data_IF_091142166544
#
_entry.id   IF_091142166544
#
_cell.length_a   1.000
_cell.length_b   1.000
_cell.length_c   1.000
_cell.angle_alpha   90.00
_cell.angle_beta   90.00
_cell.angle_gamma   90.00
#
_symmetry.space_group_name_H-M   'P 1'
#
loop_
_entity.id
_entity.type
_entity.pdbx_description
1 polymer ?
#
# COMPACT_ATOMS: atom_id res chain seq x y z
N UNK A 1 31.16 -56.09 -35.88
CA UNK A 1 29.44 -55.72 -36.19
C UNK A 1 29.08 -54.57 -35.52
N UNK A 2 28.55 -53.38 -36.16
CA UNK A 2 28.02 -52.37 -35.68
C UNK A 2 27.06 -52.54 -35.25
N UNK A 3 26.83 -52.12 -33.83
CA UNK A 3 25.43 -50.58 -34.06
C UNK A 3 25.83 -50.19 -32.50
N UNK A 4 25.94 -48.42 -32.94
CA UNK A 4 25.61 -47.67 -31.84
C UNK A 4 24.30 -47.15 -31.16
N UNK A 5 23.85 -47.34 -30.14
CA UNK A 5 22.67 -46.81 -29.34
C UNK A 5 23.11 -45.88 -28.66
N UNK A 6 22.80 -44.57 -28.93
CA UNK A 6 22.58 -43.64 -28.14
C UNK A 6 21.95 -43.61 -26.89
N UNK A 7 22.12 -43.09 -25.71
CA UNK A 7 21.30 -42.59 -24.61
C UNK A 7 22.19 -41.38 -23.99
N UNK A 8 21.77 -40.33 -24.70
CA UNK A 8 21.96 -38.85 -24.06
C UNK A 8 20.76 -38.76 -23.11
N UNK A 9 21.35 -38.83 -21.66
CA UNK A 9 20.76 -38.47 -20.26
C UNK A 9 21.06 -36.60 -20.24
N UNK A 10 19.96 -36.29 -20.61
CA UNK A 10 20.13 -34.63 -20.52
C UNK A 10 19.52 -34.61 -18.97
N UNK A 11 20.58 -34.40 -18.41
CA UNK A 11 20.28 -34.15 -16.88
C UNK A 11 19.79 -32.39 -16.77
N UNK A 12 18.75 -31.82 -16.96
CA UNK A 12 18.59 -30.79 -16.60
C UNK A 12 18.54 -30.30 -15.09
N UNK A 13 19.09 -29.74 -14.29
CA UNK A 13 19.77 -28.92 -13.73
C UNK A 13 18.51 -27.86 -13.52
N UNK A 14 17.42 -28.21 -12.97
CA UNK A 14 16.61 -27.12 -12.74
C UNK A 14 17.91 -26.07 -11.66
N UNK A 15 17.97 -24.56 -11.86
CA UNK A 15 18.31 -23.35 -11.16
C UNK A 15 17.76 -23.48 -10.04
N UNK A 16 18.23 -23.89 -8.50
CA UNK A 16 17.65 -23.17 -7.51
C UNK A 16 18.77 -21.94 -7.16
N UNK A 17 18.69 -20.65 -7.61
CA UNK A 17 19.25 -19.48 -7.40
C UNK A 17 17.80 -19.06 -6.62
N UNK A 18 18.26 -19.26 -4.78
CA UNK A 18 17.13 -18.58 -3.72
C UNK A 18 17.97 -17.34 -4.36
N UNK A 19 17.30 -16.43 -5.05
CA UNK A 19 17.66 -15.01 -4.69
C UNK A 19 15.97 -14.05 -3.96
N UNK A 20 16.61 -13.97 -2.82
CA UNK A 20 15.74 -12.72 -1.75
C UNK A 20 15.88 -12.04 -2.50
N UNK A 21 15.17 -11.34 -2.81
CA UNK A 21 14.94 -9.19 -3.45
C UNK A 21 13.58 -9.89 -3.42
N UNK A 22 12.93 -8.89 -2.39
CA UNK A 22 11.75 -8.49 -2.36
C UNK A 22 12.02 -6.80 -2.07
N UNK A 23 12.03 -6.84 -3.69
CA UNK A 23 12.20 -5.20 -3.76
C UNK A 23 11.57 -4.89 -5.13
N UNK A 24 10.16 -5.05 -4.92
CA UNK A 24 9.18 -4.96 -6.13
C UNK A 24 9.22 -3.40 -6.28
N UNK A 25 10.02 -2.46 -6.38
CA UNK A 25 9.98 -1.28 -6.89
C UNK A 25 10.43 -1.38 -8.42
N UNK A 26 9.32 -2.06 -9.02
CA UNK A 26 9.31 -2.19 -10.24
C UNK A 26 8.87 -1.06 -11.25
N UNK A 27 9.24 -0.10 -11.30
CA UNK A 27 9.79 1.00 -12.46
C UNK A 27 10.44 0.17 -13.45
N UNK A 28 10.10 0.21 -14.82
CA UNK A 28 10.84 -0.49 -15.60
C UNK A 28 12.24 0.76 -16.03
N UNK A 29 13.23 0.16 -15.79
CA UNK A 29 14.38 0.98 -15.48
C UNK A 29 14.92 1.43 -16.91
N UNK A 30 14.04 0.68 -18.09
CA UNK A 30 14.52 1.56 -19.25
C UNK A 30 13.60 2.93 -19.95
N UNK A 31 12.58 3.51 -19.05
CA UNK A 31 12.21 4.95 -19.28
C UNK A 31 12.77 5.48 -19.12
N UNK A 32 12.60 6.62 -19.80
CA UNK A 32 13.24 7.76 -19.67
C UNK A 32 13.07 8.60 -17.82
N UNK A 33 13.73 8.81 -16.90
CA UNK A 33 13.51 9.76 -15.81
C UNK A 33 12.37 11.05 -16.22
N UNK A 34 11.37 11.03 -15.43
CA UNK A 34 10.75 12.00 -15.64
C UNK A 34 11.22 13.43 -16.03
N UNK A 35 11.35 14.41 -16.56
CA UNK A 35 11.68 15.54 -16.46
C UNK A 35 10.15 16.30 -16.25
N UNK A 36 10.32 16.94 -14.82
CA UNK A 36 9.32 17.66 -14.60
C UNK A 36 9.34 19.37 -15.02
N UNK A 37 8.28 19.65 -15.57
CA UNK A 37 8.28 20.56 -16.58
C UNK A 37 8.13 21.72 -15.56
N UNK A 38 7.33 22.23 -14.73
CA UNK A 38 6.77 22.78 -13.85
C UNK A 38 7.79 22.61 -12.18
N UNK A 39 7.94 23.93 -12.07
CA UNK A 39 8.46 24.00 -9.91
C UNK A 39 7.61 23.14 -9.13
N UNK A 40 6.46 23.52 -9.18
CA UNK A 40 5.19 23.47 -8.31
C UNK A 40 3.81 23.27 -9.28
N UNK A 41 3.45 22.17 -9.14
CA UNK A 41 2.09 21.22 -9.17
C UNK A 41 0.75 21.63 -8.30
N UNK A 42 -0.20 21.93 -9.09
CA UNK A 42 -1.61 21.94 -7.95
C UNK A 42 -2.07 20.55 -8.95
N UNK A 43 -3.04 19.88 -8.15
CA UNK A 43 -3.45 18.42 -8.62
C UNK A 43 -4.68 19.28 -7.77
N UNK A 44 -6.30 18.25 -7.80
CA UNK A 44 -7.54 18.03 -7.48
C UNK A 44 -7.70 16.90 -7.24
N UNK A 45 -8.63 16.38 -6.82
CA UNK A 45 -8.96 15.31 -6.36
C UNK A 45 -9.84 14.42 -7.23
N UNK A 46 -10.37 13.73 -8.27
CA UNK A 46 -10.72 13.56 -9.57
C UNK A 46 -12.30 12.48 -9.29
N UNK A 47 -12.40 12.54 -7.87
CA UNK A 47 -13.54 11.29 -7.47
C UNK A 47 -13.15 10.12 -7.73
N UNK A 48 -12.53 9.70 -7.84
CA UNK A 48 -11.78 8.27 -8.71
C UNK A 48 -10.65 7.13 -7.23
N UNK A 49 -11.08 6.49 -6.73
CA UNK A 49 -10.24 5.79 -6.20
C UNK A 49 -10.74 4.39 -6.29
N UNK A 50 -9.58 3.37 -5.95
CA UNK A 50 -9.64 1.87 -5.97
C UNK A 50 -8.87 1.17 -5.03
N UNK A 51 -9.92 0.24 -4.66
CA UNK A 51 -9.00 -0.87 -3.34
C UNK A 51 -7.96 -1.84 -4.25
N UNK A 52 -6.42 -1.35 -4.28
CA UNK A 52 -5.78 -1.96 -5.25
C UNK A 52 -5.33 -3.77 -4.68
N UNK A 53 -5.46 -4.03 -3.29
CA UNK A 53 -5.51 -5.08 -2.40
C UNK A 53 -6.04 -5.06 -1.69
N UNK A 54 -6.55 -6.33 -0.64
CA UNK A 54 -6.46 -6.15 0.84
C UNK A 54 -7.17 -7.23 1.55
N UNK A 55 -6.50 -7.65 2.71
CA UNK A 55 -7.12 -8.77 3.48
C UNK A 55 -7.53 -8.67 4.64
N UNK A 56 -8.94 -9.56 5.13
CA UNK A 56 -9.42 -9.64 6.04
C UNK A 56 -9.17 -10.96 6.34
N UNK A 57 -8.81 -11.01 7.79
CA UNK A 57 -8.72 -12.45 8.50
C UNK A 57 -9.67 -11.80 9.86
N UNK A 58 -10.80 -13.28 9.75
CA UNK A 58 -11.82 -13.27 11.08
C UNK A 58 -11.71 -14.29 11.33
N UNK A 59 -12.43 -14.22 12.73
CA UNK A 59 -13.21 -15.62 13.65
C UNK A 59 -11.95 -16.17 14.21
N UNK A 60 -12.53 -17.78 14.38
CA UNK A 60 -11.23 -19.18 14.52
C UNK A 60 -10.59 -19.34 14.08
N UNK A 61 -9.09 -18.94 13.72
CA UNK A 61 -8.00 -19.47 13.22
C UNK A 61 -7.77 -18.47 11.81
N UNK A 62 -8.43 -17.24 11.73
CA UNK A 62 -8.32 -16.36 10.88
C UNK A 62 -8.43 -16.31 9.28
N UNK A 63 -9.75 -16.51 9.12
CA UNK A 63 -10.30 -16.92 8.21
C UNK A 63 -9.99 -15.89 7.41
N UNK A 64 -9.28 -16.67 5.79
CA UNK A 64 -9.14 -15.08 5.21
C UNK A 64 -9.92 -14.84 3.64
N UNK A 65 -10.01 -13.57 3.82
CA UNK A 65 -11.27 -13.15 2.40
C UNK A 65 -10.78 -11.60 2.19
N UNK A 66 -10.86 -11.80 0.71
CA UNK A 66 -10.66 -10.41 0.24
C UNK A 66 -11.49 -8.98 0.76
N UNK A 67 -10.70 -7.86 0.79
CA UNK A 67 -11.46 -6.85 1.55
C UNK A 67 -12.18 -5.94 0.12
N UNK A 68 -13.21 -5.41 0.52
CA UNK A 68 -14.45 -5.05 -0.11
C UNK A 68 -14.82 -3.23 0.53
N UNK A 69 -15.29 -2.48 -0.79
CA UNK A 69 -15.73 -1.46 -0.11
C UNK A 69 -16.72 -1.24 1.47
N UNK A 70 -17.75 -2.37 1.11
CA UNK A 70 -19.00 -2.33 1.79
C UNK A 70 -18.28 -2.76 3.81
N UNK A 71 -17.24 -3.40 3.12
CA UNK A 71 -16.13 -4.12 4.75
C UNK A 71 -15.86 -2.34 5.50
N UNK A 72 -14.87 -2.24 4.30
CA UNK A 72 -14.15 -0.69 4.60
C UNK A 72 -15.19 -0.02 5.18
N UNK A 73 -16.28 0.49 4.46
CA UNK A 73 -17.53 1.63 5.14
C UNK A 73 -17.82 0.99 6.54
N UNK A 74 -17.73 -0.39 6.75
CA UNK A 74 -18.53 -0.58 8.33
C UNK A 74 -17.35 0.34 9.14
N UNK A 75 -16.18 0.75 8.97
CA UNK A 75 -15.06 1.55 9.97
C UNK A 75 -14.88 3.15 9.86
N UNK A 76 -15.08 3.16 8.20
CA UNK A 76 -15.23 4.73 8.22
C UNK A 76 -16.25 4.97 7.40
N UNK A 77 -16.77 5.99 7.81
CA UNK A 77 -18.70 6.62 7.19
C UNK A 77 -18.52 6.57 5.37
N UNK A 78 -17.14 7.09 5.40
CA UNK A 78 -16.77 6.84 3.54
C UNK A 78 -15.42 6.28 3.33
N UNK A 79 -14.97 5.62 2.95
CA UNK A 79 -13.61 5.44 2.66
C UNK A 79 -13.21 6.42 1.35
N UNK A 80 -14.29 7.15 0.94
CA UNK A 80 -13.89 8.65 0.16
C UNK A 80 -13.20 10.03 1.01
N UNK A 81 -12.43 9.55 1.85
CA UNK A 81 -11.72 10.81 2.48
C UNK A 81 -10.65 11.17 1.53
N UNK A 82 -10.55 11.44 0.43
CA UNK A 82 -9.93 12.25 -0.53
C UNK A 82 -9.44 13.15 -0.05
N UNK A 83 -8.36 13.88 -0.33
CA UNK A 83 -7.62 15.13 0.42
C UNK A 83 -8.34 15.81 -0.64
N UNK A 84 -8.60 17.02 -1.01
CA UNK A 84 -9.45 18.23 -1.98
C UNK A 84 -8.44 18.19 -2.75
N UNK A 85 -7.33 18.92 -2.40
CA UNK A 85 -6.03 19.32 -3.33
C UNK A 85 -5.03 18.67 -2.47
N UNK A 86 -3.72 18.59 -3.87
CA UNK A 86 -2.44 18.49 -3.22
C UNK A 86 -1.70 19.47 -4.39
N UNK A 87 -0.61 19.70 -3.47
CA UNK A 87 0.09 21.23 -3.73
C UNK A 87 1.79 20.13 -3.48
N UNK A 88 2.27 19.96 -4.87
CA UNK A 88 3.95 19.65 -5.13
C UNK A 88 4.77 20.69 -5.45
N UNK A 89 5.71 21.01 -4.81
CA UNK A 89 6.71 21.84 -4.95
C UNK A 89 7.85 21.26 -4.90
N UNK A 90 8.50 20.95 -6.07
CA UNK A 90 9.94 20.39 -6.40
C UNK A 90 11.21 21.50 -5.95
N UNK A 91 10.51 22.57 -6.04
CA UNK A 91 12.01 23.52 -6.03
C UNK A 91 12.54 23.70 -3.99
N UNK A 92 11.04 23.41 -3.18
CA UNK A 92 11.40 23.38 -1.91
C UNK A 92 11.27 21.86 -1.38
N UNK A 93 11.13 20.73 -2.33
CA UNK A 93 11.05 19.06 -1.87
C UNK A 93 9.73 19.15 -0.70
N UNK A 94 8.84 20.06 -1.18
CA UNK A 94 8.03 20.22 -0.38
C UNK A 94 6.28 19.23 -0.80
N UNK A 95 5.26 19.00 -0.01
CA UNK A 95 4.09 18.93 -0.15
C UNK A 95 3.11 19.11 0.69
N UNK A 96 1.69 20.03 0.28
CA UNK A 96 0.93 20.38 1.02
C UNK A 96 -0.19 19.62 0.61
N UNK A 97 -0.82 19.21 1.59
CA UNK A 97 -1.80 18.26 1.63
C UNK A 97 -3.44 19.17 2.14
N UNK A 98 -4.31 19.62 1.54
CA UNK A 98 -5.20 20.49 1.84
C UNK A 98 -6.91 19.86 1.54
N UNK A 99 -7.54 19.13 3.11
CA UNK A 99 -8.71 18.81 2.77
C UNK A 99 -9.51 20.36 3.93
N UNK A 100 -10.45 20.83 3.08
CA UNK A 100 -11.30 22.00 3.28
C UNK A 100 -10.13 23.72 4.25
N UNK A 101 -10.18 23.55 5.20
CA UNK A 101 -9.74 24.47 5.88
C UNK A 101 -8.39 23.87 6.66
N UNK A 102 -8.00 22.14 6.29
CA UNK A 102 -7.07 21.75 7.04
C UNK A 102 -5.86 21.43 5.73
N UNK A 103 -4.45 22.39 6.37
CA UNK A 103 -3.53 22.36 5.16
C UNK A 103 -2.46 21.73 6.42
N UNK A 104 -1.79 20.51 5.72
CA UNK A 104 -0.53 19.75 6.66
C UNK A 104 0.37 19.74 5.48
N UNK A 105 1.61 19.54 6.06
CA UNK A 105 2.96 19.87 5.51
C UNK A 105 3.78 19.22 5.45
N UNK A 106 4.22 18.48 4.44
CA UNK A 106 5.58 17.19 3.90
C UNK A 106 6.66 17.65 3.58
N UNK A 107 7.40 17.21 4.31
CA UNK A 107 9.03 17.22 2.96
C UNK A 107 8.89 15.83 2.34
N UNK A 108 9.36 16.03 1.10
CA UNK A 108 9.24 14.77 0.31
C UNK A 108 10.84 14.24 -0.54
N UNK A 109 10.59 13.10 -1.37
CA UNK A 109 11.97 12.98 -2.03
C UNK A 109 10.94 12.64 -3.33
N UNK A 110 11.33 13.24 -4.68
CA UNK A 110 11.51 12.33 -5.86
C UNK A 110 12.12 11.79 -6.05
N UNK A 111 11.84 10.28 -6.83
CA UNK A 111 12.68 9.59 -7.73
C UNK A 111 11.88 9.02 -9.20
N UNK A 112 12.15 9.50 -10.03
CA UNK A 112 12.01 9.28 -11.60
C UNK A 112 10.19 10.04 -11.29
N UNK A 113 9.37 9.24 -11.52
CA UNK A 113 7.66 9.27 -11.57
C UNK A 113 7.35 9.27 -10.01
N UNK A 114 8.26 8.82 -8.97
CA UNK A 114 7.89 8.50 -7.65
C UNK A 114 7.58 9.20 -6.86
N UNK A 115 6.54 9.75 -5.68
CA UNK A 115 7.20 10.82 -4.37
C UNK A 115 6.95 9.57 -3.66
N UNK A 116 8.14 10.15 -2.73
CA UNK A 116 8.23 9.54 -1.56
C UNK A 116 8.36 10.96 -0.54
N UNK A 117 7.43 10.36 1.17
CA UNK A 117 7.29 11.30 2.21
C UNK A 117 8.71 11.17 2.89
N UNK A 118 9.26 11.84 3.14
CA UNK A 118 10.56 12.20 4.23
C UNK A 118 10.12 11.67 5.68
N UNK A 119 10.65 10.72 6.23
CA UNK A 119 10.95 10.57 7.68
C UNK A 119 12.09 9.88 8.25
N UNK A 120 12.11 8.70 9.39
CA UNK A 120 12.60 8.34 9.90
C UNK A 120 13.10 6.76 8.79
N UNK A 121 11.46 6.62 8.30
CA UNK A 121 11.83 5.29 7.41
C UNK A 121 10.71 6.18 6.23
N UNK A 122 11.23 6.65 5.08
CA UNK A 122 10.60 7.15 3.92
C UNK A 122 9.11 6.47 3.35
N UNK A 123 8.13 6.98 3.15
CA UNK A 123 7.12 5.90 3.17
C UNK A 123 6.63 6.56 1.50
N UNK A 124 6.24 5.44 0.63
CA UNK A 124 5.77 5.72 -0.73
C UNK A 124 4.10 6.39 -0.85
N UNK A 125 4.43 7.78 -1.72
CA UNK A 125 3.61 8.49 -1.50
C UNK A 125 2.30 8.35 -2.59
N UNK A 126 3.29 7.93 -3.35
CA UNK A 126 2.39 8.40 -5.21
C UNK A 126 3.49 8.36 -6.26
N UNK A 127 2.43 8.27 -7.02
CA UNK A 127 3.63 8.24 -8.88
C UNK A 127 2.83 9.50 -9.59
N UNK A 128 3.16 10.37 -10.13
CA UNK A 128 2.83 10.96 -11.55
C UNK A 128 2.50 9.68 -12.73
N UNK A 129 1.15 10.86 -12.97
CA UNK A 129 0.50 9.40 -14.21
C UNK A 129 1.53 9.44 -15.50
N UNK A 130 1.25 8.32 -16.67
CA UNK A 130 2.42 8.78 -18.07
C UNK A 130 2.51 9.89 -18.44
N UNK A 131 1.17 10.30 -18.48
CA UNK A 131 0.97 11.29 -19.88
C UNK A 131 1.13 12.84 -18.94
N UNK A 132 1.70 12.69 -17.38
CA UNK A 132 2.06 13.82 -16.84
C UNK A 132 0.71 14.99 -16.40
N UNK A 133 0.38 14.38 -16.24
CA UNK A 133 -1.75 15.36 -16.19
C UNK A 133 -2.16 15.46 -14.86
N UNK A 134 -1.54 14.42 -14.28
CA UNK A 134 -2.19 13.62 -13.00
C UNK A 134 -1.21 13.05 -12.03
N UNK A 135 -1.76 12.53 -10.85
CA UNK A 135 -0.61 12.17 -9.60
C UNK A 135 -2.08 11.06 -8.67
N UNK A 136 -1.24 9.63 -9.12
CA UNK A 136 -2.04 8.59 -8.31
C UNK A 136 -0.98 8.83 -6.65
N UNK A 137 -2.47 8.82 -5.68
CA UNK A 137 -1.56 8.78 -3.96
C UNK A 137 -2.18 7.60 -3.92
N UNK A 138 -1.28 6.67 -2.79
CA UNK A 138 -1.48 6.05 -1.74
C UNK A 138 -1.94 5.69 -0.21
N UNK A 139 -2.79 5.30 0.07
CA UNK A 139 -3.62 4.82 1.43
C UNK A 139 -2.93 3.95 2.15
N UNK A 140 -2.58 3.56 3.27
CA UNK A 140 -2.82 2.23 4.08
C UNK A 140 -3.80 2.22 5.03
N UNK A 141 -4.41 1.44 5.46
CA UNK A 141 -5.89 0.70 6.69
C UNK A 141 -5.70 -0.03 6.68
N UNK A 142 -5.56 -0.34 8.42
CA UNK A 142 -5.67 -1.43 9.74
C UNK A 142 -6.49 -1.02 10.13
N UNK A 143 -7.34 -1.57 10.15
CA UNK A 143 -8.19 -2.07 11.94
C UNK A 143 -7.97 -3.45 12.31
N UNK A 144 -8.28 -3.44 13.22
CA UNK A 144 -8.03 -5.02 13.95
C UNK A 144 -9.29 -4.84 15.65
N UNK A 145 -9.65 -5.85 15.95
CA UNK A 145 -9.84 -6.17 16.89
C UNK A 145 -9.50 -7.63 17.63
N UNK A 146 -9.36 -7.61 19.27
CA UNK A 146 -8.84 -8.88 19.50
C UNK A 146 -9.45 -8.70 20.76
N UNK A 147 -10.72 -9.86 21.06
CA UNK A 147 -11.23 -10.10 21.66
C UNK A 147 -11.21 -10.10 23.25
N UNK A 148 -11.24 -10.46 24.32
CA UNK A 148 -10.89 -10.63 25.79
C UNK A 148 -10.68 -12.11 25.93
N UNK A 149 -9.93 -12.10 26.75
CA UNK A 149 -9.68 -13.92 27.16
C UNK A 149 -9.72 -13.89 28.15
N UNK A 150 -9.53 -15.38 28.67
CA UNK A 150 -9.70 -15.49 30.08
C UNK A 150 -9.09 -15.52 31.26
N UNK A 151 -7.72 -15.38 30.42
CA UNK A 151 -6.62 -14.69 31.47
C UNK A 151 -5.71 -13.35 31.26
N UNK A 152 -6.82 -12.69 30.35
CA UNK A 152 -6.40 -11.40 29.76
C UNK A 152 -8.19 -10.66 29.26
N UNK A 153 -8.56 -9.92 30.21
CA UNK A 153 -10.14 -9.43 29.91
C UNK A 153 -9.54 -7.52 29.43
N UNK A 154 -9.10 -7.73 28.67
CA UNK A 154 -8.79 -6.49 27.78
C UNK A 154 -9.03 -6.90 26.65
N UNK A 155 -9.93 -6.18 25.96
CA UNK A 155 -10.31 -5.61 24.66
C UNK A 155 -9.39 -4.82 23.86
N UNK A 156 -8.96 -5.64 22.99
CA UNK A 156 -7.77 -4.63 21.88
C UNK A 156 -8.59 -3.98 20.64
N UNK A 157 -8.94 -2.61 20.44
CA UNK A 157 -9.19 -2.49 19.65
C UNK A 157 -8.61 -1.09 18.90
N UNK A 158 -8.31 -1.27 17.78
CA UNK A 158 -7.65 0.26 16.82
C UNK A 158 -8.44 0.07 15.28
N UNK A 159 -8.68 1.44 15.14
CA UNK A 159 -8.66 1.63 13.58
C UNK A 159 -7.52 2.40 13.21
N UNK A 160 -6.92 2.02 12.16
CA UNK A 160 -5.84 3.28 12.05
C UNK A 160 -7.14 4.49 11.17
N UNK A 161 -6.08 5.60 11.05
CA UNK A 161 -6.38 6.57 10.05
C UNK A 161 -6.10 6.04 8.78
N UNK A 162 -6.64 7.17 7.80
CA UNK A 162 -6.15 6.23 6.11
C UNK A 162 -5.11 7.55 5.94
N UNK A 163 -3.78 6.02 6.51
CA UNK A 163 -2.49 7.09 6.49
C UNK A 163 -1.98 6.84 4.96
N UNK A 164 -0.73 7.86 4.69
CA UNK A 164 -0.17 7.55 3.07
C UNK A 164 0.56 6.26 3.40
N UNK A 165 0.82 5.60 1.75
CA UNK A 165 1.69 4.62 2.14
C UNK A 165 1.02 3.54 1.81
N UNK A 166 1.99 2.46 1.36
CA UNK A 166 1.48 0.77 1.31
C UNK A 166 1.98 0.07 2.57
N UNK A 167 1.10 -0.93 2.76
CA UNK A 167 1.61 -1.85 3.58
C UNK A 167 1.35 -3.28 3.32
N UNK A 168 1.87 -4.38 3.83
CA UNK A 168 1.74 -5.57 3.59
C UNK A 168 1.10 -6.28 4.39
N UNK A 169 0.49 -7.96 4.22
CA UNK A 169 0.12 -8.66 4.88
C UNK A 169 1.02 -9.05 6.37
N UNK A 170 2.21 -8.42 5.79
CA UNK A 170 3.42 -9.12 7.25
C UNK A 170 3.42 -7.90 7.78
N UNK A 171 3.77 -6.46 7.67
CA UNK A 171 3.56 -5.18 8.33
C UNK A 171 2.00 -5.27 9.20
N UNK A 172 1.14 -5.27 8.17
CA UNK A 172 -0.25 -5.33 8.93
C UNK A 172 -0.25 -6.19 10.15
N UNK A 173 0.53 -7.45 10.13
CA UNK A 173 0.36 -8.53 11.15
C UNK A 173 1.29 -8.21 12.35
N UNK A 174 2.35 -7.53 12.28
CA UNK A 174 2.90 -6.64 12.75
C UNK A 174 2.22 -5.78 14.06
N UNK A 175 1.30 -5.01 13.72
CA UNK A 175 1.13 -4.10 13.86
C UNK A 175 -0.46 -4.79 15.09
N UNK A 176 -1.03 -5.50 14.56
CA UNK A 176 -2.08 -6.12 15.10
C UNK A 176 -1.49 -7.19 16.46
N UNK A 177 -2.29 -7.08 17.18
CA UNK A 177 -2.14 -8.34 18.20
C UNK A 177 -2.04 -9.70 17.83
N UNK A 178 -2.16 -9.90 16.50
CA UNK A 178 -2.45 -11.44 15.97
C UNK A 178 -0.66 -11.66 15.08
N UNK A 179 -0.12 -12.48 15.74
CA UNK A 179 0.93 -12.66 14.63
C UNK A 179 0.74 -13.76 13.90
N UNK A 180 -0.32 -14.43 14.07
CA UNK A 180 -0.26 -15.54 13.15
C UNK A 180 -2.29 -15.67 13.25
N UNK A 181 -2.23 -16.13 12.21
CA UNK A 181 -4.39 -16.36 12.03
C UNK A 181 -4.68 -17.65 12.92
N UNK A 182 -3.91 -18.46 13.82
CA UNK A 182 -3.72 -18.97 14.53
C UNK A 182 -4.43 -18.80 15.87
N UNK A 183 -3.56 -17.38 16.27
CA UNK A 183 -3.92 -16.66 17.80
C UNK A 183 -5.11 -16.43 17.59
N UNK A 184 -5.94 -16.16 16.75
CA UNK A 184 -7.57 -15.69 16.47
C UNK A 184 -8.01 -17.05 17.26
N UNK A 185 -8.85 -17.10 17.88
CA UNK A 185 -9.38 -17.78 18.60
C UNK A 185 -10.77 -17.33 19.00
N UNK A 186 -11.21 -16.30 19.24
CA UNK A 186 -12.74 -15.65 19.35
C UNK A 186 -13.22 -15.43 17.99
N UNK A 187 -14.36 -15.40 17.86
CA UNK A 187 -15.22 -14.96 17.06
C UNK A 187 -15.30 -13.83 16.41
N UNK A 188 -15.12 -12.96 17.54
CA UNK A 188 -14.89 -11.37 17.25
C UNK A 188 -13.68 -10.98 17.11
N UNK A 189 -12.31 -11.76 16.85
CA UNK A 189 -11.32 -11.61 16.28
C UNK A 189 -11.20 -11.07 15.08
N UNK A 190 -10.83 -9.68 14.61
CA UNK A 190 -10.56 -9.49 13.41
C UNK A 190 -9.18 -8.78 13.38
N UNK A 191 -8.58 -8.99 11.97
CA UNK A 191 -7.60 -7.92 11.32
C UNK A 191 -8.20 -7.87 9.60
N UNK A 192 -8.14 -6.40 9.56
CA UNK A 192 -8.64 -6.02 7.96
C UNK A 192 -7.36 -5.32 8.01
N UNK A 193 -6.86 -5.44 6.53
CA UNK A 193 -6.07 -4.07 5.93
C UNK A 193 -6.14 -4.04 4.32
N UNK A 194 -6.13 -2.63 4.04
CA UNK A 194 -6.03 -2.56 2.45
C UNK A 194 -4.92 -1.61 1.63
N UNK A 195 -4.89 -1.71 0.55
CA UNK A 195 -4.25 -0.05 0.30
C UNK A 195 -4.98 0.79 -0.81
N UNK A 196 -5.29 0.94 -1.07
CA UNK A 196 -5.92 1.84 -1.34
C UNK A 196 -4.82 2.98 -2.74
N UNK A 197 -5.48 3.38 -3.88
CA UNK A 197 -5.54 4.59 -4.49
C UNK A 197 -6.11 5.61 -5.04
N UNK A 198 -5.77 6.67 -4.93
CA UNK A 198 -6.45 7.54 -5.43
C UNK A 198 -5.79 9.09 -6.48
N UNK A 199 -6.81 8.70 -7.13
CA UNK A 199 -6.41 9.26 -8.52
C UNK A 199 -6.95 11.03 -8.35
N UNK A 200 -6.03 11.91 -8.82
CA UNK A 200 -5.70 13.28 -9.16
C UNK A 200 -5.60 14.05 -10.57
N UNK A 201 -5.65 14.64 -10.63
CA UNK A 201 -5.67 15.70 -12.12
C UNK A 201 -4.91 16.82 -11.82
N UNK A 202 -4.17 17.47 -12.40
CA UNK A 202 -3.35 18.46 -12.71
C UNK A 202 -4.59 19.98 -12.89
N UNK A 203 -4.58 21.29 -11.91
CA UNK A 203 -5.09 22.27 -12.02
C UNK A 203 -4.46 23.48 -12.58
N UNK A 204 -4.41 24.31 -13.51
CA UNK A 204 -3.78 25.34 -13.49
C UNK A 204 -4.07 26.55 -12.53
#
# INVERSE_FOLDING_TARGET
>A
MRIDRLFLIILTGYLSSCSNNDNRDGGDNTKPPITLAKKTYTYQFNNSYKIENGVALKGPKGTETSVDVNMLNQYWFSVDTSDDKLVVDYKKDSLFVINGKLKLAYKIKAKQDSIFLEGTKPEFFGLHTSDKTGLTIYKKVIVYHRAPRENDNSSLYNRSGLNFGRTSQQEASKTAPFKTPSEMVSAQDFLIWANLSYSYKEIK
#
